data_IF_175276373224
#
_entry.id   IF_175276373224
#
_cell.length_a   1.000
_cell.length_b   1.000
_cell.length_c   1.000
_cell.angle_alpha   90.00
_cell.angle_beta   90.00
_cell.angle_gamma   90.00
#
_symmetry.space_group_name_H-M   'P 1'
#
loop_
_entity.id
_entity.type
_entity.pdbx_description
1 polymer ?
#
# COMPACT_ATOMS: atom_id res chain seq x y z
N UNK A 1 13.57 10.42 2.60
CA UNK A 1 13.93 9.27 2.99
C UNK A 1 13.85 8.69 1.06
N UNK A 2 14.73 7.86 0.82
CA UNK A 2 14.62 7.42 -0.50
C UNK A 2 13.40 6.56 -0.59
N UNK A 3 12.89 6.43 -1.95
CA UNK A 3 11.56 5.66 -2.48
C UNK A 3 11.14 5.51 -3.46
N UNK A 4 10.82 4.33 -4.07
CA UNK A 4 10.16 4.36 -5.48
C UNK A 4 8.58 5.06 -5.92
N UNK A 5 8.91 5.91 -6.41
CA UNK A 5 7.86 6.91 -6.86
C UNK A 5 7.39 6.60 -8.25
N UNK A 6 6.04 6.39 -8.07
CA UNK A 6 5.16 6.09 -9.71
C UNK A 6 4.32 7.91 -9.51
N UNK A 7 4.79 8.00 -11.15
CA UNK A 7 3.51 9.10 -11.68
C UNK A 7 3.04 8.37 -12.75
N UNK A 8 1.70 9.11 -13.23
CA UNK A 8 0.62 8.90 -14.21
C UNK A 8 0.50 9.91 -14.84
N UNK A 9 -0.41 9.87 -15.78
CA UNK A 9 -1.14 11.03 -16.14
C UNK A 9 -2.50 10.23 -15.84
N UNK A 10 -3.57 11.26 -15.73
CA UNK A 10 -4.80 10.93 -15.21
C UNK A 10 -6.10 11.28 -16.97
N UNK A 11 -5.53 10.42 -18.07
CA UNK A 11 -5.80 10.38 -19.46
C UNK A 11 -7.25 9.03 -19.39
N UNK A 12 -8.63 9.23 -18.98
CA UNK A 12 -9.48 8.15 -19.89
C UNK A 12 -9.61 8.27 -20.86
N UNK A 13 -9.77 6.56 -21.60
CA UNK A 13 -9.54 6.51 -22.54
C UNK A 13 -11.34 6.45 -23.48
N UNK A 14 -10.52 7.20 -24.53
CA UNK A 14 -11.91 7.43 -25.44
C UNK A 14 -13.45 6.16 -25.36
N UNK A 15 -14.53 7.06 -25.11
CA UNK A 15 -15.39 6.21 -24.51
C UNK A 15 -15.59 5.61 -23.29
N UNK A 16 -14.27 5.65 -22.54
CA UNK A 16 -14.56 5.19 -21.09
C UNK A 16 -15.20 6.80 -20.29
N UNK A 17 -16.27 6.22 -19.65
CA UNK A 17 -17.37 6.92 -18.63
C UNK A 17 -16.89 7.00 -16.81
N UNK A 18 -15.95 8.39 -16.76
CA UNK A 18 -15.71 8.17 -15.45
C UNK A 18 -17.10 7.89 -14.32
N UNK A 19 -16.98 7.45 -13.66
CA UNK A 19 -17.43 7.44 -12.38
C UNK A 19 -17.56 8.43 -11.65
N UNK A 20 -18.89 9.16 -10.71
CA UNK A 20 -18.86 10.21 -9.47
C UNK A 20 -17.49 10.12 -8.83
N UNK A 21 -17.01 8.75 -8.20
CA UNK A 21 -15.94 8.89 -7.03
C UNK A 21 -14.61 9.16 -8.27
N UNK A 22 -14.45 8.00 -9.34
CA UNK A 22 -13.23 9.14 -10.36
C UNK A 22 -12.86 10.53 -10.54
N UNK A 23 -14.11 10.96 -10.68
CA UNK A 23 -13.93 12.91 -11.30
C UNK A 23 -13.56 12.99 -9.74
N UNK A 24 -14.34 13.01 -8.17
CA UNK A 24 -14.46 13.46 -7.21
C UNK A 24 -12.73 13.18 -6.25
N UNK A 25 -12.27 11.68 -6.68
CA UNK A 25 -10.97 11.26 -5.70
C UNK A 25 -9.83 11.59 -6.60
N UNK A 26 -10.16 11.82 -8.03
CA UNK A 26 -9.00 11.07 -8.73
C UNK A 26 -8.17 10.15 -8.69
N UNK A 27 -9.07 9.25 -8.27
CA UNK A 27 -8.60 7.26 -8.45
C UNK A 27 -9.45 6.69 -9.30
N UNK A 28 -8.74 6.20 -10.32
CA UNK A 28 -9.48 5.26 -10.97
C UNK A 28 -10.31 3.84 -10.25
N UNK A 29 -11.16 3.12 -10.90
CA UNK A 29 -11.52 2.19 -10.34
C UNK A 29 -10.91 1.29 -11.35
N UNK A 30 -10.22 1.82 -12.64
CA UNK A 30 -9.91 0.88 -13.57
C UNK A 30 -8.64 1.20 -14.17
N UNK A 31 -7.82 1.27 -13.52
CA UNK A 31 -6.41 2.03 -14.01
C UNK A 31 -5.77 1.97 -15.48
N UNK A 32 -6.21 0.22 -16.27
CA UNK A 32 -6.18 0.08 -17.34
C UNK A 32 -6.86 1.55 -18.48
N UNK A 33 -8.17 1.78 -17.76
CA UNK A 33 -8.80 2.78 -18.82
C UNK A 33 -8.71 4.06 -18.49
N UNK A 34 -7.65 4.64 -17.52
CA UNK A 34 -7.44 6.21 -16.95
C UNK A 34 -6.05 6.30 -16.79
N UNK A 35 -5.38 5.37 -16.14
CA UNK A 35 -3.70 5.80 -16.17
C UNK A 35 -3.06 5.64 -17.45
N UNK A 36 -2.21 6.41 -18.17
CA UNK A 36 -1.66 7.22 -19.03
C UNK A 36 0.13 7.20 -18.83
N UNK A 37 1.19 6.88 -20.02
CA UNK A 37 2.43 7.39 -19.56
C UNK A 37 3.12 7.34 -18.13
N UNK A 38 2.47 5.92 -17.70
CA UNK A 38 3.67 5.45 -16.45
C UNK A 38 5.00 5.88 -16.52
N UNK A 39 5.34 6.50 -15.36
CA UNK A 39 7.03 5.88 -14.75
C UNK A 39 7.22 5.90 -13.53
N UNK A 40 7.90 4.97 -13.00
CA UNK A 40 9.03 5.30 -11.85
C UNK A 40 10.29 5.39 -11.94
N UNK A 41 10.57 5.93 -10.61
CA UNK A 41 12.08 6.40 -10.25
C UNK A 41 12.03 6.21 -8.56
N UNK A 42 13.45 6.16 -8.16
CA UNK A 42 13.79 6.35 -7.15
C UNK A 42 13.86 7.87 -7.00
N UNK A 43 13.54 8.63 -6.00
CA UNK A 43 13.54 9.79 -5.38
C UNK A 43 13.89 10.16 -4.04
N UNK A 44 13.94 11.25 -3.84
CA UNK A 44 14.24 11.53 -2.22
C UNK A 44 12.85 12.11 -1.81
N UNK A 45 12.03 11.52 -0.84
CA UNK A 45 10.55 11.71 -0.84
C UNK A 45 10.98 12.16 1.19
N UNK A 46 9.94 13.16 1.35
CA UNK A 46 9.92 13.90 2.64
C UNK A 46 9.54 12.41 3.54
N UNK A 47 9.95 12.11 4.84
CA UNK A 47 9.27 11.29 5.69
C UNK A 47 8.40 11.57 5.95
N UNK A 48 7.15 10.18 5.97
CA UNK A 48 5.71 10.13 6.60
C UNK A 48 5.82 10.89 7.89
N UNK A 49 4.56 11.41 8.16
CA UNK A 49 3.49 11.76 9.03
C UNK A 49 3.32 10.95 9.82
N UNK A 50 3.40 10.84 11.60
CA UNK A 50 2.56 9.48 11.66
C UNK A 50 1.11 10.06 12.55
N UNK A 51 0.42 9.50 12.10
CA UNK A 51 -1.20 9.79 12.40
C UNK A 51 -1.16 9.13 13.95
N UNK A 52 -1.93 9.95 14.65
CA UNK A 52 -2.76 9.48 15.87
C UNK A 52 -3.09 8.18 15.93
N UNK A 53 -3.91 7.31 15.15
CA UNK A 53 -4.24 5.55 14.92
C UNK A 53 -3.01 4.96 14.40
N UNK A 54 -1.77 5.76 13.63
CA UNK A 54 -0.90 5.17 12.64
C UNK A 54 0.18 4.43 13.80
N UNK A 55 0.99 3.56 12.89
CA UNK A 55 2.34 3.28 13.16
C UNK A 55 3.27 4.12 12.22
N UNK A 56 4.38 4.39 12.14
CA UNK A 56 5.66 4.58 11.33
C UNK A 56 6.77 3.49 11.30
N UNK A 57 6.53 2.78 10.13
CA UNK A 57 7.33 1.53 10.27
C UNK A 57 8.68 1.52 9.46
N UNK A 58 9.65 1.46 10.15
CA UNK A 58 10.97 0.82 9.01
C UNK A 58 10.64 -0.12 7.82
N UNK A 59 11.02 0.14 7.15
CA UNK A 59 10.56 -1.10 6.42
C UNK A 59 12.06 -1.78 6.47
N UNK A 60 11.78 -3.71 6.58
CA UNK A 60 13.11 -4.25 6.49
C UNK A 60 13.05 -4.84 5.09
N UNK A 61 11.79 -5.31 4.65
CA UNK A 61 11.60 -6.17 3.43
C UNK A 61 10.34 -6.06 3.03
N UNK A 62 10.52 -5.98 1.26
CA UNK A 62 8.76 -5.83 0.63
C UNK A 62 9.14 -6.47 -0.51
N UNK A 63 8.21 -7.45 -0.81
CA UNK A 63 7.80 -8.24 -1.43
C UNK A 63 7.34 -7.47 -3.14
N UNK A 64 7.90 -7.88 -4.22
CA UNK A 64 7.61 -7.33 -5.51
C UNK A 64 6.47 -8.54 -6.19
N UNK A 65 5.31 -7.62 -6.44
CA UNK A 65 4.24 -8.64 -7.01
C UNK A 65 4.37 -8.56 -8.63
N UNK A 66 3.12 -9.25 -8.89
CA UNK A 66 2.97 -9.51 -9.88
C UNK A 66 2.12 -8.27 -10.49
N UNK A 67 1.42 -7.32 -9.65
CA UNK A 67 0.67 -6.24 -9.84
C UNK A 67 1.49 -5.03 -9.41
N UNK A 68 2.82 -5.00 -9.21
CA UNK A 68 3.83 -4.32 -9.07
C UNK A 68 4.35 -4.04 -10.80
N UNK A 69 4.32 -5.13 -11.23
CA UNK A 69 4.71 -5.16 -12.71
C UNK A 69 3.66 -4.67 -13.92
N UNK A 70 2.68 -4.62 -13.26
CA UNK A 70 1.00 -4.82 -14.34
C UNK A 70 1.11 -3.17 -14.12
N UNK A 71 1.30 -2.76 -12.66
CA UNK A 71 0.95 -1.12 -12.68
C UNK A 71 1.79 -0.26 -13.44
N UNK A 72 3.40 -0.67 -13.77
CA UNK A 72 4.45 -0.22 -14.82
C UNK A 72 4.26 -0.61 -16.15
N UNK A 73 3.72 -1.50 -16.48
CA UNK A 73 3.65 -2.30 -17.72
C UNK A 73 2.79 -1.21 -18.55
N UNK A 74 2.77 -1.09 -20.06
CA UNK A 74 2.28 -0.20 -20.65
C UNK A 74 1.41 -1.12 -21.90
N UNK A 75 0.45 -0.78 -22.06
CA UNK A 75 -0.45 -1.32 -23.43
C UNK A 75 0.55 -0.55 -24.74
N UNK A 76 -0.11 -0.60 -25.68
CA UNK A 76 0.46 -0.34 -27.31
C UNK A 76 -0.23 1.00 -27.55
N UNK A 77 -0.92 1.63 -26.90
CA UNK A 77 -1.60 3.41 -26.43
C UNK A 77 -0.88 4.11 -25.50
N UNK A 78 -0.09 3.16 -24.62
CA UNK A 78 0.48 3.43 -23.49
C UNK A 78 -0.09 3.48 -22.22
N UNK A 79 -1.10 3.03 -21.82
CA UNK A 79 -1.96 2.83 -20.65
C UNK A 79 -1.24 1.66 -20.08
N UNK A 80 -1.44 1.67 -18.80
CA UNK A 80 -1.11 0.33 -18.06
C UNK A 80 -1.85 -0.39 -18.51
N UNK A 81 -1.33 -1.67 -17.84
CA UNK A 81 -1.70 -2.88 -17.70
C UNK A 81 -2.84 -3.15 -16.50
N UNK A 82 -2.53 -2.43 -15.28
CA UNK A 82 -3.34 -3.06 -14.38
C UNK A 82 -4.33 -2.65 -14.54
N UNK A 83 -5.59 -3.45 -14.32
CA UNK A 83 -7.49 -2.88 -14.30
C UNK A 83 -7.70 -3.21 -13.12
N UNK A 84 -6.86 -3.13 -11.83
CA UNK A 84 -7.73 -2.38 -10.94
C UNK A 84 -7.50 -0.81 -10.22
N UNK A 85 -8.20 -0.64 -9.04
CA UNK A 85 -8.03 0.56 -8.24
C UNK A 85 -6.71 0.77 -7.99
N UNK A 86 -6.48 2.39 -8.41
CA UNK A 86 -5.36 2.68 -8.54
C UNK A 86 -5.38 4.53 -8.55
N UNK A 87 -4.36 5.12 -7.49
CA UNK A 87 -4.10 6.29 -7.74
C UNK A 87 -2.54 7.02 -7.93
N UNK A 88 -2.38 7.78 -9.01
CA UNK A 88 -1.26 8.86 -9.14
C UNK A 88 -1.09 9.82 -9.03
N UNK A 89 0.15 10.71 -8.29
CA UNK A 89 1.07 9.87 -7.98
C UNK A 89 1.26 9.07 -6.65
N UNK A 90 1.88 8.28 -6.63
CA UNK A 90 2.47 7.40 -5.72
C UNK A 90 3.71 6.73 -5.20
N UNK A 91 3.91 5.93 -4.02
CA UNK A 91 5.18 5.29 -3.57
C UNK A 91 4.42 3.73 -3.85
N UNK A 92 4.53 2.83 -4.13
CA UNK A 92 4.42 1.65 -5.12
C UNK A 92 4.62 0.52 -3.64
N UNK A 93 4.62 -0.45 -4.13
CA UNK A 93 4.36 -1.91 -2.63
C UNK A 93 3.65 -2.05 -1.56
N UNK A 94 2.73 -3.01 -1.51
CA UNK A 94 1.42 -3.25 -1.13
C UNK A 94 2.19 -4.50 -0.50
N UNK A 95 3.25 -5.31 -0.58
CA UNK A 95 3.87 -6.67 0.64
C UNK A 95 4.56 -6.25 1.29
N UNK A 96 4.62 -5.53 2.74
CA UNK A 96 5.88 -5.07 3.39
C UNK A 96 6.07 -5.64 4.59
N UNK A 97 7.08 -5.70 5.21
CA UNK A 97 7.27 -5.90 6.86
C UNK A 97 8.26 -4.77 7.17
N UNK A 98 7.81 -4.90 8.56
CA UNK A 98 9.23 -3.45 9.21
C UNK A 98 8.91 -3.76 10.62
N UNK A 99 9.83 -2.67 11.31
CA UNK A 99 10.20 -2.24 12.51
C UNK A 99 9.17 -1.09 12.92
N UNK A 100 8.93 -0.94 13.99
CA UNK A 100 7.69 0.71 14.34
C UNK A 100 8.65 1.13 15.24
N UNK A 101 8.95 2.23 14.62
CA UNK A 101 9.80 3.32 15.20
C UNK A 101 9.20 4.40 15.24
N UNK A 102 7.86 5.20 15.25
CA UNK A 102 6.73 5.37 15.79
C UNK A 102 5.30 4.80 16.30
N UNK A 103 4.48 5.95 17.22
CA UNK A 103 3.52 5.15 17.26
C UNK A 103 2.74 6.26 17.70
N UNK A 104 1.73 6.29 16.82
CA UNK A 104 0.45 7.38 17.59
C UNK A 104 -0.07 7.00 18.85
N UNK A 105 -0.69 8.60 19.34
CA UNK A 105 -0.92 8.44 20.49
C UNK A 105 -2.34 7.53 21.15
N UNK A 106 -3.09 7.45 19.92
CA UNK A 106 -4.03 6.13 20.43
C UNK A 106 -3.72 4.99 20.28
N UNK A 107 -2.83 4.09 19.76
CA UNK A 107 -2.59 2.96 19.53
C UNK A 107 -1.88 2.38 20.91
N UNK A 108 -2.60 1.34 20.89
CA UNK A 108 -2.63 0.63 22.91
C UNK A 108 -1.66 -0.63 23.00
N UNK A 109 -1.89 -1.58 21.71
CA UNK A 109 -1.60 -2.92 21.83
C UNK A 109 0.00 -2.93 20.83
N UNK A 110 0.47 -2.18 20.41
CA UNK A 110 1.85 -2.03 19.52
C UNK A 110 2.82 -0.75 20.24
N UNK A 111 4.05 -1.12 19.97
CA UNK A 111 5.26 -0.74 20.40
C UNK A 111 6.26 -0.45 19.40
N UNK A 112 6.97 1.09 19.63
CA UNK A 112 8.04 0.60 19.32
C UNK A 112 9.07 -0.08 19.45
N UNK A 113 9.83 -0.85 18.19
CA UNK A 113 10.44 -2.02 18.14
C UNK A 113 9.84 -3.13 18.09
N UNK A 114 8.68 -3.33 18.03
CA UNK A 114 7.68 -4.40 17.52
C UNK A 114 7.91 -4.36 15.88
N UNK A 115 8.02 -5.74 15.45
CA UNK A 115 8.26 -6.20 14.47
C UNK A 115 6.40 -6.66 13.83
N UNK A 116 6.40 -6.21 12.63
CA UNK A 116 5.00 -5.90 12.12
C UNK A 116 4.85 -6.51 10.49
N UNK A 117 3.76 -7.29 10.07
CA UNK A 117 3.55 -7.41 8.55
C UNK A 117 2.65 -6.95 8.87
N UNK A 118 2.28 -5.89 7.10
CA UNK A 118 1.05 -4.92 7.08
C UNK A 118 -0.02 -5.28 5.97
N UNK A 119 -1.21 -5.47 6.01
CA UNK A 119 -2.01 -6.05 5.72
C UNK A 119 -2.55 -5.56 4.45
N UNK A 120 -2.12 -5.97 2.73
CA UNK A 120 -2.81 -5.46 1.94
C UNK A 120 -4.05 -4.74 1.31
N UNK A 121 -5.02 -4.83 2.21
CA UNK A 121 -6.35 -4.66 2.19
C UNK A 121 -6.62 -4.16 3.06
N UNK A 122 -7.29 -2.82 3.24
CA UNK A 122 -7.72 -2.09 4.52
C UNK A 122 -8.84 -1.41 4.04
N UNK A 123 -10.08 -2.34 4.70
CA UNK A 123 -11.20 -2.49 5.00
C UNK A 123 -11.99 -1.05 5.55
N UNK A 124 -13.08 -0.91 5.37
CA UNK A 124 -13.82 0.68 6.56
C UNK A 124 -14.05 -0.06 7.73
N UNK A 125 -14.54 -0.68 7.72
CA UNK A 125 -15.40 -1.96 8.82
C UNK A 125 -16.93 -1.67 8.85
N UNK A 126 -17.57 -0.56 8.23
CA UNK A 126 -18.78 0.04 8.81
C UNK A 126 -19.55 -0.09 7.29
N UNK A 127 -19.27 -0.55 6.18
CA UNK A 127 -19.90 -0.77 5.49
C UNK A 127 -21.08 -2.03 5.54
N UNK A 128 -21.99 -2.43 4.84
CA UNK A 128 -22.63 -3.51 4.69
C UNK A 128 -21.91 -4.99 4.44
N UNK A 129 -20.97 -4.98 3.16
CA UNK A 129 -20.03 -5.79 2.84
C UNK A 129 -19.39 -6.26 4.05
N UNK A 130 -18.59 -4.87 4.91
CA UNK A 130 -17.74 -5.78 6.26
C UNK A 130 -18.40 -5.92 7.39
N UNK A 131 -19.74 -5.66 7.13
CA UNK A 131 -20.48 -6.07 8.29
C UNK A 131 -20.66 -7.91 8.23
N UNK A 132 -20.65 -7.93 7.39
CA UNK A 132 -21.06 -9.25 6.60
C UNK A 132 -19.60 -10.17 6.62
N UNK A 133 -18.78 -9.78 6.90
CA UNK A 133 -17.34 -10.37 6.56
C UNK A 133 -16.54 -10.24 5.24
N UNK A 134 -17.12 -9.72 4.28
CA UNK A 134 -16.71 -9.64 3.14
C UNK A 134 -15.88 -8.49 2.60
N UNK A 135 -14.86 -8.65 3.24
CA UNK A 135 -13.76 -7.34 3.43
C UNK A 135 -13.15 -6.86 2.32
N UNK A 136 -12.86 -7.79 1.46
CA UNK A 136 -12.56 -7.86 -0.07
C UNK A 136 -13.33 -7.19 -1.18
N UNK A 137 -14.75 -6.37 -0.57
CA UNK A 137 -16.14 -6.41 -1.33
C UNK A 137 -16.04 -4.76 -0.49
N UNK A 138 -15.05 -4.36 0.11
CA UNK A 138 -15.43 -3.10 1.10
C UNK A 138 -15.63 -2.06 -0.67
N UNK A 139 -16.75 -1.06 -0.14
CA UNK A 139 -16.53 0.27 -0.64
C UNK A 139 -15.81 0.79 -0.81
N UNK A 140 -14.99 1.00 0.95
CA UNK A 140 -13.94 2.23 0.73
C UNK A 140 -12.48 1.55 0.93
N UNK A 141 -13.04 0.34 0.47
CA UNK A 141 -11.47 -0.69 0.18
C UNK A 141 -10.07 0.66 -0.48
N UNK A 142 -8.98 0.63 0.57
CA UNK A 142 -7.67 1.16 -0.13
C UNK A 142 -6.86 0.00 0.12
N UNK A 143 -5.68 0.64 -0.16
CA UNK A 143 -4.84 -0.60 -0.69
C UNK A 143 -3.24 0.16 -0.72
N UNK A 144 -2.04 0.01 0.26
CA UNK A 144 -0.72 0.80 0.26
C UNK A 144 -0.51 0.38 -1.05
N UNK A 145 0.37 1.06 -1.39
CA UNK A 145 0.70 0.94 -2.99
C UNK A 145 0.37 1.13 -3.78
N UNK A 146 -0.94 1.27 -3.58
CA UNK A 146 -1.76 1.55 -5.00
C UNK A 146 -2.91 2.24 -4.89
N UNK A 147 -3.15 2.52 -3.89
CA UNK A 147 -4.34 3.99 -3.47
C UNK A 147 -3.81 5.18 -2.28
N UNK A 148 -2.47 4.47 -1.86
CA UNK A 148 -1.79 5.56 -1.21
C UNK A 148 -0.92 5.24 -1.09
N UNK A 149 0.35 5.65 -0.27
CA UNK A 149 1.72 5.37 -0.25
C UNK A 149 1.91 3.89 0.28
N UNK A 150 2.70 3.56 -0.03
CA UNK A 150 3.15 1.54 0.41
C UNK A 150 4.46 1.42 0.85
N UNK A 151 5.14 0.82 0.56
CA UNK A 151 6.31 -0.17 1.21
C UNK A 151 7.64 -0.16 0.29
N UNK A 152 7.51 0.36 -0.96
CA UNK A 152 9.02 0.68 -1.72
C UNK A 152 9.40 2.09 -1.02
N UNK A 153 9.88 1.96 0.09
CA UNK A 153 10.43 3.20 0.70
C UNK A 153 11.30 3.06 1.81
N UNK A 154 12.05 3.51 2.57
CA UNK A 154 12.71 3.59 3.69
C UNK A 154 11.80 3.64 4.90
N UNK A 155 10.67 4.24 4.81
CA UNK A 155 9.71 3.96 6.03
C UNK A 155 8.24 4.59 5.03
N UNK A 156 7.06 3.52 6.05
CA UNK A 156 5.85 3.86 5.71
C UNK A 156 5.03 4.04 6.90
N UNK A 157 3.88 4.72 6.72
CA UNK A 157 2.96 4.99 7.95
C UNK A 157 1.37 4.20 7.41
N UNK A 158 1.02 3.11 8.60
CA UNK A 158 -0.24 2.69 8.63
C UNK A 158 -0.97 2.62 9.55
N UNK A 159 -2.42 2.80 9.49
CA UNK A 159 -3.01 2.91 10.47
C UNK A 159 -2.79 1.51 11.34
N UNK A 160 -2.79 1.16 12.44
CA UNK A 160 -2.26 0.08 13.47
C UNK A 160 -3.30 -1.09 13.40
N UNK A 161 -4.86 -1.44 13.23
CA UNK A 161 -5.39 -2.37 12.56
C UNK A 161 -4.90 -3.16 11.64
N UNK A 162 -4.20 -2.75 10.89
CA UNK A 162 -4.34 -2.95 9.54
C UNK A 162 -2.41 -4.08 9.73
N UNK A 163 -1.73 -3.96 10.88
CA UNK A 163 -0.73 -3.89 11.52
C UNK A 163 -0.54 -5.58 12.22
N UNK A 164 0.12 -6.28 11.67
CA UNK A 164 0.09 -8.02 12.36
C UNK A 164 1.49 -7.71 13.09
N UNK A 165 1.64 -8.85 14.41
CA UNK A 165 2.86 -8.54 15.21
C UNK A 165 3.97 -9.93 14.64
N UNK A 166 5.08 -9.94 14.52
CA UNK A 166 5.99 -10.67 13.66
C UNK A 166 6.57 -11.21 14.91
N UNK A 167 6.97 -10.47 16.25
CA UNK A 167 7.48 -11.10 17.32
C UNK A 167 7.78 -12.53 17.63
N UNK A 168 6.63 -13.16 17.76
CA UNK A 168 6.71 -14.85 17.78
C UNK A 168 6.73 -15.44 16.42
N UNK A 169 6.71 -14.88 15.25
CA UNK A 169 7.52 -15.80 14.05
C UNK A 169 8.77 -15.75 14.33
N UNK A 170 9.58 -14.69 14.73
CA UNK A 170 11.17 -13.94 15.07
C UNK A 170 11.86 -15.29 16.13
N UNK A 171 10.29 -15.34 17.23
CA UNK A 171 11.39 -16.19 18.11
C UNK A 171 11.33 -17.76 17.92
N UNK A 172 10.05 -18.24 16.81
CA UNK A 172 10.42 -19.28 16.85
C UNK A 172 11.43 -19.77 15.50
N UNK A 173 12.08 -18.96 14.82
CA UNK A 173 12.99 -18.90 13.52
C UNK A 173 14.22 -18.20 14.32
N UNK A 174 14.52 -18.24 15.43
CA UNK A 174 16.25 -17.82 16.00
C UNK A 174 15.99 -17.05 16.64
N UNK A 175 15.52 -15.74 16.18
CA UNK A 175 15.53 -14.72 16.74
C UNK A 175 16.45 -13.64 15.15
N UNK A 176 16.42 -14.08 14.27
CA UNK A 176 16.97 -13.34 12.97
C UNK A 176 15.21 -11.99 12.23
N UNK A 177 15.39 -11.11 12.49
CA UNK A 177 14.51 -10.36 12.43
C UNK A 177 14.54 -9.91 10.69
N UNK A 178 15.56 -10.22 9.56
CA UNK A 178 15.07 -10.10 8.35
C UNK A 178 14.47 -11.60 8.00
N UNK A 179 14.89 -12.54 8.65
CA UNK A 179 13.75 -13.57 8.26
C UNK A 179 12.19 -13.70 8.61
N UNK A 180 11.97 -12.78 9.33
CA UNK A 180 10.85 -12.54 9.77
C UNK A 180 10.24 -11.22 9.05
N UNK A 181 10.99 -10.34 8.38
CA UNK A 181 10.53 -9.38 7.92
C UNK A 181 10.18 -10.10 6.11
N UNK A 182 10.99 -10.70 5.69
CA UNK A 182 11.00 -11.58 4.38
C UNK A 182 9.68 -12.59 4.35
N UNK A 183 9.53 -12.97 5.54
CA UNK A 183 7.65 -13.62 5.69
C UNK A 183 6.92 -12.92 6.24
N UNK A 184 7.01 -12.06 6.43
CA UNK A 184 6.16 -11.19 7.04
C UNK A 184 5.56 -10.20 5.64
N UNK A 185 6.75 -9.86 4.70
CA UNK A 185 6.01 -9.14 3.26
C UNK A 185 5.34 -10.21 2.42
N UNK A 186 5.49 -11.93 2.58
CA UNK A 186 5.19 -12.78 1.72
C UNK A 186 3.73 -12.67 1.92
N UNK A 187 2.99 -12.25 2.73
CA UNK A 187 1.67 -12.15 2.75
C UNK A 187 0.55 -11.54 2.03
#
# INVERSE_FOLDING_TARGET
MRAFYVEADFVPKEGYKLSEREKSTGRAMRGNQIWKNIRGSVTDRPEPVCGDEHLKIKDGAAGISGTDAHLLRKDDMGYSMYDGHSKYPIITGHEFAGEIVEVGKNVKKLKVGDLVSVESMHWCGECDACRRGMFNQCKELEEPGLTYDGGFAEYATIHHKYCYKLNDIMNFYGGDKMTAFELGAMI
#
